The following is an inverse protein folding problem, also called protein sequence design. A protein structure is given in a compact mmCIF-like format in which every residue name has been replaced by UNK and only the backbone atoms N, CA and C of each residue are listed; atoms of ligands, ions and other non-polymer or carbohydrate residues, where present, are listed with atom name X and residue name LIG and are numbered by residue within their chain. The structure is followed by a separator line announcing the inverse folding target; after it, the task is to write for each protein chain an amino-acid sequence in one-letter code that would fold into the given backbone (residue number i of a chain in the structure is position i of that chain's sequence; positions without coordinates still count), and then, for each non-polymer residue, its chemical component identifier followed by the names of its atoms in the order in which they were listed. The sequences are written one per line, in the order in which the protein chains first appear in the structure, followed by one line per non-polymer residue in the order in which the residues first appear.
data_IF_567187613656
#
_entry.id   IF_567187613656
#
_cell.length_a   1.000
_cell.length_b   1.000
_cell.length_c   1.000
_cell.angle_alpha   90.00
_cell.angle_beta   90.00
_cell.angle_gamma   90.00
#
_symmetry.space_group_name_H-M   'P 1'
#
loop_
_entity.id
_entity.type
_entity.pdbx_description
1 polymer ?
#
# COMPACT_ATOMS: atom_id res chain seq x y z
N UNK A 1 -13.61 -7.71 -3.69
CA UNK A 1 -12.79 -8.23 -2.86
C UNK A 1 -11.67 -9.24 -3.71
N UNK A 2 -12.44 -10.32 -3.90
CA UNK A 2 -11.28 -11.23 -4.67
C UNK A 2 -10.38 -10.58 -6.15
N UNK A 3 -11.10 -9.59 -6.87
CA UNK A 3 -10.53 -9.23 -7.73
C UNK A 3 -9.47 -8.09 -7.25
N UNK A 4 -10.08 -7.08 -5.89
CA UNK A 4 -8.80 -6.11 -5.47
C UNK A 4 -7.55 -6.69 -4.69
N UNK A 5 -7.98 -7.59 -4.21
CA UNK A 5 -6.86 -8.40 -3.25
C UNK A 5 -5.59 -9.12 -4.65
N UNK A 6 -6.56 -10.01 -5.68
CA UNK A 6 -5.49 -10.11 -6.72
C UNK A 6 -4.62 -9.50 -7.27
N UNK A 7 -5.47 -8.04 -7.72
CA UNK A 7 -4.80 -6.85 -8.11
C UNK A 7 -3.74 -6.06 -7.25
N UNK A 8 -4.16 -6.37 -5.98
CA UNK A 8 -2.64 -5.61 -4.90
C UNK A 8 -1.81 -6.68 -4.84
N UNK A 9 -2.38 -8.06 -4.67
CA UNK A 9 -0.77 -9.10 -4.59
C UNK A 9 -0.05 -8.87 -6.05
N UNK A 10 -0.76 -8.36 -7.21
CA UNK A 10 0.01 -8.48 -8.65
C UNK A 10 0.66 -7.21 -8.20
N UNK A 11 0.55 -6.13 -7.65
CA UNK A 11 1.80 -5.05 -7.37
C UNK A 11 2.87 -5.27 -6.69
N UNK A 12 2.66 -6.57 -5.62
CA UNK A 12 3.89 -6.85 -5.13
C UNK A 12 4.86 -7.55 -5.66
N UNK A 13 4.48 -8.79 -6.16
CA UNK A 13 5.09 -9.54 -7.48
C UNK A 13 5.43 -8.56 -8.33
N UNK A 14 4.62 -7.79 -8.86
CA UNK A 14 5.50 -6.48 -10.01
C UNK A 14 7.12 -5.94 -9.40
N UNK A 15 6.48 -5.26 -8.09
CA UNK A 15 7.80 -4.62 -7.11
C UNK A 15 8.88 -5.74 -7.33
N UNK A 16 8.99 -6.69 -6.70
CA UNK A 16 9.73 -7.74 -6.60
C UNK A 16 10.99 -7.96 -7.57
N UNK A 17 9.93 -7.96 -9.06
CA UNK A 17 10.77 -8.21 -10.20
C UNK A 17 12.03 -6.88 -10.19
N UNK A 18 10.99 -5.72 -10.14
CA UNK A 18 11.70 -4.14 -10.43
C UNK A 18 12.27 -3.99 -9.64
N UNK A 19 12.38 -4.51 -8.05
CA UNK A 19 14.06 -4.50 -7.17
C UNK A 19 15.00 -4.81 -7.94
N UNK A 20 14.96 -6.40 -8.04
CA UNK A 20 16.06 -7.24 -8.57
C UNK A 20 16.48 -6.49 -9.57
N UNK A 21 15.81 -6.46 -10.52
CA UNK A 21 16.52 -6.00 -11.75
C UNK A 21 16.89 -4.00 -11.80
N UNK A 22 16.09 -3.37 -10.88
CA UNK A 22 16.67 -2.35 -10.87
C UNK A 22 18.07 -1.93 -9.70
N UNK A 23 18.25 -3.45 -9.10
CA UNK A 23 18.85 -2.87 -8.02
C UNK A 23 20.63 -2.56 -8.46
N UNK A 24 21.24 -3.23 -9.92
CA UNK A 24 22.27 -2.41 -10.75
C UNK A 24 21.93 -1.13 -11.28
N UNK A 25 21.30 -0.43 -11.11
CA UNK A 25 20.95 0.89 -11.60
C UNK A 25 20.88 2.17 -10.29
N UNK A 26 20.79 1.68 -9.07
CA UNK A 26 20.57 1.92 -7.53
C UNK A 26 19.22 2.50 -8.03
N UNK A 27 18.05 1.65 -8.34
CA UNK A 27 16.98 1.84 -7.98
C UNK A 27 15.83 0.93 -7.12
N UNK A 28 15.43 1.71 -6.24
CA UNK A 28 15.21 1.20 -4.74
C UNK A 28 13.31 1.25 -5.46
N UNK A 29 12.63 0.05 -5.21
CA UNK A 29 11.26 -0.23 -5.03
C UNK A 29 10.87 -1.07 -3.81
N UNK A 30 9.81 -0.06 -3.44
CA UNK A 30 9.06 -0.34 -2.17
C UNK A 30 7.74 -0.64 -2.13
N UNK A 31 7.16 -1.31 -1.43
CA UNK A 31 5.49 -1.63 -1.38
C UNK A 31 4.94 -1.26 -0.18
N UNK A 32 4.04 -0.54 0.06
CA UNK A 32 3.47 -0.17 1.50
C UNK A 32 1.92 -0.59 1.50
N UNK A 33 1.41 -1.26 2.47
CA UNK A 33 0.17 -1.61 2.32
C UNK A 33 -1.04 -0.66 3.34
N UNK A 34 -1.11 0.50 3.48
CA UNK A 34 -1.80 1.57 3.97
C UNK A 34 -3.24 1.14 4.41
N UNK A 35 -3.46 1.62 5.84
CA UNK A 35 -4.96 1.60 6.19
C UNK A 35 -5.05 3.17 6.40
N UNK A 36 -6.13 3.84 6.01
CA UNK A 36 -6.15 4.95 5.78
C UNK A 36 -8.31 5.30 5.86
N UNK A 37 -8.61 6.15 7.18
CA UNK A 37 -10.08 6.90 6.89
C UNK A 37 -10.43 7.44 5.25
N UNK A 38 -11.00 6.55 4.63
CA UNK A 38 -11.30 7.00 3.20
C UNK A 38 -12.57 6.67 2.95
N UNK A 39 -13.37 7.19 1.76
CA UNK A 39 -14.49 7.14 1.99
C UNK A 39 -14.63 6.28 1.38
N UNK A 40 -14.04 4.38 1.05
CA UNK A 40 -13.47 3.34 0.44
C UNK A 40 -14.02 2.16 1.88
N UNK A 41 -13.31 2.88 2.92
CA UNK A 41 -13.11 2.44 4.18
C UNK A 41 -14.00 2.74 5.30
N UNK A 42 -14.81 3.87 5.45
CA UNK A 42 -15.49 4.38 6.02
C UNK A 42 -16.44 3.18 6.88
N UNK A 43 -17.14 2.27 6.20
CA UNK A 43 -18.26 1.32 6.42
C UNK A 43 -17.67 0.20 6.68
N UNK A 44 -15.83 0.00 6.77
CA UNK A 44 -15.23 -1.34 6.35
C UNK A 44 -14.59 -1.69 7.94
N UNK A 45 -14.46 -0.39 8.76
CA UNK A 45 -13.50 -0.20 9.87
C UNK A 45 -13.88 -0.33 11.26
N UNK A 46 -14.96 -0.04 11.24
CA UNK A 46 -15.68 0.23 12.71
C UNK A 46 -15.27 1.13 13.42
N UNK A 47 -15.32 1.30 14.73
CA UNK A 47 -14.77 1.92 15.71
C UNK A 47 -12.85 2.47 15.41
N UNK A 48 -12.31 1.51 14.90
CA UNK A 48 -10.85 2.27 14.67
C UNK A 48 -10.88 3.35 13.46
N UNK A 49 -11.91 3.68 12.99
CA UNK A 49 -11.94 4.67 11.81
C UNK A 49 -11.26 6.10 12.26
N UNK A 50 -11.74 6.51 13.29
CA UNK A 50 -11.04 7.33 14.15
C UNK A 50 -9.46 7.54 14.62
N UNK A 51 -9.00 6.79 14.46
CA UNK A 51 -7.33 6.46 14.80
C UNK A 51 -6.65 6.27 13.20
N UNK A 52 -7.18 6.36 12.05
CA UNK A 52 -6.80 6.43 10.98
C UNK A 52 -6.38 7.42 9.71
N UNK A 53 -5.91 8.37 10.65
CA UNK A 53 -5.88 9.49 9.68
C UNK A 53 -4.85 9.29 8.66
N UNK A 54 -5.39 9.44 7.03
CA UNK A 54 -3.73 9.67 6.29
C UNK A 54 -2.67 10.36 6.56
N UNK A 55 -2.76 11.37 7.39
CA UNK A 55 -1.63 12.01 7.45
C UNK A 55 -0.56 10.87 8.59
N UNK A 56 -1.24 10.16 8.98
CA UNK A 56 0.36 8.32 9.92
C UNK A 56 0.45 7.71 8.75
N UNK A 57 0.45 8.12 7.19
CA UNK A 57 0.79 7.14 6.01
C UNK A 57 1.87 8.21 5.46
N UNK A 58 1.87 9.10 5.13
CA UNK A 58 2.36 9.96 4.50
C UNK A 58 3.86 10.26 4.58
N UNK A 59 4.52 10.12 6.22
CA UNK A 59 5.56 10.20 6.34
C UNK A 59 6.28 8.81 6.08
N UNK A 60 5.49 7.57 5.81
CA UNK A 60 6.64 6.48 5.17
C UNK A 60 6.79 6.43 4.20
N UNK A 61 6.18 7.51 2.82
CA UNK A 61 6.52 7.50 1.47
C UNK A 61 6.83 8.91 1.12
N UNK A 62 7.83 8.86 1.43
CA UNK A 62 9.15 10.05 0.84
C UNK A 62 10.08 9.82 0.23
#
# INVERSE_FOLDING_TARGET
QTNYGAAKMGLVGLSNVLAVEGAKYNIKVNVIAPIARTRMTEDLLGELIDALDPACVTPLVT
#
